data_IF_467129711458
#
_entry.id   IF_467129711458
#
_cell.length_a   1.000
_cell.length_b   1.000
_cell.length_c   1.000
_cell.angle_alpha   90.00
_cell.angle_beta   90.00
_cell.angle_gamma   90.00
#
_symmetry.space_group_name_H-M   'P 1'
#
loop_
_entity.id
_entity.type
_entity.pdbx_description
1 polymer ?
#
# COMPACT_ATOMS: atom_id res chain seq x y z
N UNK A 1 0.20 4.55 5.01
CA UNK A 1 0.71 3.39 5.64
C UNK A 1 -0.05 2.51 6.22
N UNK A 2 -0.30 2.95 7.76
CA UNK A 2 -0.44 1.77 8.36
C UNK A 2 -1.88 1.23 7.94
N UNK A 3 -3.69 2.02 7.82
CA UNK A 3 -4.42 1.92 7.07
C UNK A 3 -4.21 0.76 5.66
N UNK A 4 -3.21 0.76 4.91
CA UNK A 4 -2.56 0.01 3.42
C UNK A 4 -1.97 -1.36 4.54
N UNK A 5 -1.43 -1.64 5.16
CA UNK A 5 -1.08 -2.49 5.87
C UNK A 5 -2.05 -3.36 6.85
N UNK A 6 -3.07 -2.86 7.48
CA UNK A 6 -4.16 -3.00 8.56
C UNK A 6 -5.17 -3.85 7.31
N UNK A 7 -5.17 -3.00 6.09
CA UNK A 7 -6.34 -3.90 4.62
C UNK A 7 -5.44 -5.17 4.29
N UNK A 8 -3.92 -4.92 3.96
CA UNK A 8 -3.52 -6.65 3.84
C UNK A 8 -3.24 -7.62 4.34
N UNK A 9 -3.00 -7.17 5.60
CA UNK A 9 -3.20 -8.10 6.72
C UNK A 9 -4.44 -8.55 7.46
N UNK A 10 -5.68 -8.14 7.17
CA UNK A 10 -7.13 -8.18 7.44
C UNK A 10 -7.51 -9.01 5.91
N UNK A 11 -7.31 -8.70 4.93
CA UNK A 11 -7.25 -9.49 3.27
C UNK A 11 -6.37 -11.02 3.51
N UNK A 12 -5.32 -11.50 4.28
CA UNK A 12 -4.47 -12.70 4.20
C UNK A 12 -5.35 -13.27 5.14
N UNK A 13 -5.46 -12.78 6.50
CA UNK A 13 -6.32 -13.14 7.30
C UNK A 13 -7.33 -14.05 7.27
N UNK A 14 -8.40 -13.25 6.12
CA UNK A 14 -9.61 -13.96 5.75
C UNK A 14 -9.29 -14.92 4.84
N UNK A 15 -8.39 -14.72 3.96
CA UNK A 15 -8.04 -15.91 2.53
C UNK A 15 -7.19 -17.29 2.97
N UNK A 16 -6.21 -16.88 4.05
CA UNK A 16 -4.91 -17.87 4.47
C UNK A 16 -5.55 -18.65 5.91
N UNK A 17 -6.75 -18.09 6.86
CA UNK A 17 -7.20 -18.56 8.24
C UNK A 17 -5.88 -18.35 9.22
N UNK A 18 -4.92 -17.60 8.68
CA UNK A 18 -3.58 -17.90 9.91
C UNK A 18 -3.27 -16.24 9.38
N UNK A 19 -2.44 -16.09 10.54
CA UNK A 19 -1.97 -15.16 10.66
C UNK A 19 0.44 -15.29 10.40
N UNK A 20 0.42 -15.17 9.27
CA UNK A 20 1.64 -15.53 9.47
C UNK A 20 2.96 -14.20 9.25
N UNK A 21 3.49 -13.80 9.81
CA UNK A 21 4.29 -13.07 10.35
C UNK A 21 5.43 -12.64 9.17
N UNK A 22 5.89 -13.93 8.26
CA UNK A 22 6.93 -13.87 7.40
C UNK A 22 6.04 -13.08 6.12
N UNK A 23 4.99 -13.68 5.25
CA UNK A 23 3.90 -13.35 4.71
C UNK A 23 3.76 -12.01 4.79
N UNK A 24 3.17 -11.44 6.13
CA UNK A 24 3.27 -9.78 6.28
C UNK A 24 4.20 -8.79 6.20
N UNK A 25 5.30 -9.22 6.56
CA UNK A 25 6.81 -8.58 6.62
C UNK A 25 6.94 -8.44 4.78
N UNK A 26 7.19 -9.82 4.26
CA UNK A 26 7.35 -10.10 2.64
C UNK A 26 6.47 -9.00 1.98
N UNK A 27 5.27 -9.25 1.94
CA UNK A 27 4.47 -7.93 1.67
C UNK A 27 4.19 -6.05 1.84
N UNK A 28 4.58 -5.81 3.34
CA UNK A 28 5.57 -4.70 3.66
C UNK A 28 6.26 -4.34 2.85
N UNK A 29 7.46 -5.28 2.69
CA UNK A 29 8.42 -4.48 1.71
C UNK A 29 8.03 -4.43 0.42
N UNK A 30 7.50 -5.21 -0.91
CA UNK A 30 6.80 -5.33 -1.62
C UNK A 30 6.09 -3.93 -1.64
N UNK A 31 4.87 -3.52 -0.53
CA UNK A 31 4.06 -1.81 -0.33
C UNK A 31 5.33 -1.11 -0.66
N UNK A 32 5.65 -0.61 0.41
CA UNK A 32 7.22 0.10 0.42
C UNK A 32 7.54 0.51 -0.81
N UNK A 33 8.34 -0.91 -1.67
CA UNK A 33 8.97 -0.74 -2.69
C UNK A 33 8.06 0.42 -3.46
N UNK A 34 6.62 -0.48 -3.81
CA UNK A 34 5.58 0.56 -4.89
C UNK A 34 5.24 1.71 -4.79
N UNK A 35 5.47 2.03 -3.80
CA UNK A 35 4.74 3.30 -2.50
C UNK A 35 6.15 4.25 -3.17
N UNK A 36 7.18 3.65 -2.92
CA UNK A 36 8.50 4.97 -3.29
C UNK A 36 8.62 5.19 -4.64
N UNK A 37 8.42 3.45 -5.48
CA UNK A 37 8.49 4.08 -6.98
C UNK A 37 7.85 5.06 -7.52
N UNK A 38 6.06 4.89 -7.13
CA UNK A 38 4.98 5.82 -7.16
C UNK A 38 5.37 7.07 -6.98
N UNK A 39 5.65 7.83 -5.65
CA UNK A 39 6.21 8.51 -5.23
C UNK A 39 6.84 9.47 -5.94
N UNK A 40 8.34 8.52 -6.49
CA UNK A 40 9.27 9.05 -7.15
C UNK A 40 8.49 9.71 -8.90
N UNK A 41 7.52 8.77 -9.22
CA UNK A 41 7.37 8.98 -10.50
C UNK A 41 5.75 10.32 -10.28
N UNK A 42 5.81 10.75 -9.08
CA UNK A 42 4.55 11.62 -8.95
C UNK A 42 5.23 13.20 -9.15
N UNK A 43 4.27 13.55 -10.64
CA UNK A 43 4.57 15.11 -10.51
C UNK A 43 3.70 16.00 -9.46
N UNK A 44 4.55 16.77 -9.07
CA UNK A 44 4.11 17.92 -8.16
C UNK A 44 2.99 18.88 -8.50
N UNK A 45 3.46 19.47 -9.75
CA UNK A 45 2.41 20.20 -10.34
C UNK A 45 0.78 19.85 -10.46
N UNK A 46 1.03 18.40 -10.96
CA UNK A 46 -0.36 17.61 -10.62
C UNK A 46 -1.29 17.42 -9.72
N UNK A 47 -0.47 17.45 -8.09
CA UNK A 47 -0.94 17.20 -6.93
C UNK A 47 -2.10 17.93 -6.58
N UNK A 48 -2.73 17.63 -6.02
CA UNK A 48 -4.01 19.00 -5.56
C UNK A 48 -3.28 19.66 -4.48
N UNK A 49 -3.37 20.80 -4.93
CA UNK A 49 -2.71 22.02 -3.99
C UNK A 49 -3.28 22.00 -2.39
N UNK A 50 -3.97 21.07 -2.12
CA UNK A 50 -4.26 21.35 -0.50
C UNK A 50 -3.91 19.55 -0.29
N UNK A 51 -2.93 19.39 -1.05
CA UNK A 51 -2.45 17.77 -0.88
C UNK A 51 -0.89 18.13 0.21
N UNK A 52 -0.70 17.66 1.02
CA UNK A 52 0.59 17.14 1.66
C UNK A 52 1.41 15.90 0.93
N UNK A 53 2.67 16.18 1.29
CA UNK A 53 3.31 14.66 0.59
C UNK A 53 2.94 13.58 1.62
N UNK A 54 2.49 13.76 2.59
CA UNK A 54 1.87 13.12 3.55
C UNK A 54 1.06 12.55 2.99
N UNK A 55 -0.54 13.02 2.75
CA UNK A 55 -1.28 12.72 1.64
C UNK A 55 -1.28 11.73 0.57
N UNK A 56 -0.67 12.27 0.15
CA UNK A 56 -0.36 11.52 -1.39
C UNK A 56 0.32 10.14 -0.98
N UNK A 57 1.37 10.69 -0.14
CA UNK A 57 1.74 8.60 0.32
C UNK A 57 0.78 7.50 0.71
N UNK A 58 0.28 8.62 1.63
CA UNK A 58 -0.91 8.09 2.11
C UNK A 58 -2.15 7.44 1.30
N UNK A 59 -2.39 7.87 0.43
CA UNK A 59 -3.06 7.37 -0.79
C UNK A 59 -2.85 6.54 -2.09
N UNK A 60 -1.74 6.85 -2.16
CA UNK A 60 -0.14 6.31 -3.07
C UNK A 60 -0.76 4.51 -2.21
N UNK A 61 -0.30 4.51 -1.16
CA UNK A 61 -0.27 3.43 -0.10
C UNK A 61 -1.70 2.74 -0.55
N UNK A 62 -2.98 3.36 -0.19
CA UNK A 62 -4.43 2.36 -0.16
C UNK A 62 -4.27 2.14 -1.55
N UNK A 63 -3.76 2.65 -2.45
CA UNK A 63 -3.93 2.64 -4.07
C UNK A 63 -3.63 1.23 -4.16
N UNK A 64 -2.22 1.20 -4.30
CA UNK A 64 -1.53 -0.24 -4.18
C UNK A 64 -1.79 -1.23 -3.05
N UNK A 65 -2.11 -1.17 -2.06
CA UNK A 65 -2.36 -2.49 -1.43
C UNK A 65 -3.61 -2.75 -1.81
N UNK A 66 -4.90 -2.11 -2.31
CA UNK A 66 -6.19 -2.47 -3.60
C UNK A 66 -5.38 -3.15 -4.64
N UNK A 67 -4.71 -3.01 -5.20
CA UNK A 67 -4.02 -3.48 -6.64
C UNK A 67 -2.93 -5.02 -6.24
N UNK A 68 -2.48 -4.95 -5.16
CA UNK A 68 -1.76 -6.17 -4.51
C UNK A 68 -2.87 -7.35 -4.56
N UNK A 69 -4.06 -6.90 -3.87
CA UNK A 69 -5.32 -7.68 -3.78
C UNK A 69 -5.64 -7.91 -4.58
N UNK A 70 -5.73 -7.34 -5.74
CA UNK A 70 -6.62 -7.98 -7.06
C UNK A 70 -5.72 -8.20 -7.90
N UNK A 71 -4.16 -8.48 -7.55
CA UNK A 71 -3.32 -9.10 -8.57
C UNK A 71 -3.12 -10.78 -7.78
N UNK A 72 -3.65 -10.84 -6.49
CA UNK A 72 -3.74 -12.11 -5.75
C UNK A 72 -4.83 -13.04 -5.89
N UNK A 73 -5.87 -12.12 -6.95
CA UNK A 73 -6.87 -13.38 -7.52
C UNK A 73 -6.97 -14.22 -8.52
#
# INVERSE_FOLDING_TARGET
MLLAMDFLTAHRVARDHTYDVGRITAMRAVLEERVLRALAETDTAQMPADWSWRHAAHEIAVRIALDLVEEER
#
